data_IF_516743175223
#
_entry.id   IF_516743175223
#
_cell.length_a   1.000
_cell.length_b   1.000
_cell.length_c   1.000
_cell.angle_alpha   90.00
_cell.angle_beta   90.00
_cell.angle_gamma   90.00
#
_symmetry.space_group_name_H-M   'P 1'
#
loop_
_entity.id
_entity.type
_entity.pdbx_description
1 polymer ?
#
# COMPACT_ATOMS: atom_id res chain seq x y z
N UNK A 1 10.59 12.89 3.85
CA UNK A 1 10.32 11.63 4.89
C UNK A 1 11.64 11.44 5.63
N UNK A 2 11.69 11.81 7.28
CA UNK A 2 12.94 11.49 8.12
C UNK A 2 12.63 10.63 8.42
N UNK A 3 12.08 9.21 8.80
CA UNK A 3 11.77 8.85 9.72
C UNK A 3 13.50 8.20 10.04
N UNK A 4 13.87 7.40 9.22
CA UNK A 4 15.38 6.50 9.55
C UNK A 4 15.97 7.35 9.95
N UNK A 5 16.24 8.83 9.88
CA UNK A 5 17.50 9.68 10.65
C UNK A 5 16.79 9.66 12.31
N UNK A 6 14.97 10.08 12.62
CA UNK A 6 14.49 10.66 13.96
C UNK A 6 14.94 8.75 14.81
N UNK A 7 14.38 8.00 13.76
CA UNK A 7 15.17 6.27 14.62
C UNK A 7 15.86 6.54 14.99
N UNK A 8 17.17 6.36 14.18
CA UNK A 8 18.71 6.06 14.79
C UNK A 8 18.90 7.04 15.76
N UNK A 9 18.79 8.12 15.92
CA UNK A 9 18.73 9.49 16.93
C UNK A 9 18.18 8.87 18.74
N UNK A 10 16.71 8.44 18.06
CA UNK A 10 16.51 8.35 19.12
C UNK A 10 16.63 6.83 19.80
N UNK A 11 16.89 5.91 19.40
CA UNK A 11 16.96 4.20 19.48
C UNK A 11 18.14 4.52 19.91
N UNK A 12 19.38 4.49 19.09
CA UNK A 12 21.21 4.53 19.15
C UNK A 12 21.35 5.75 19.67
N UNK A 13 20.94 7.19 19.52
CA UNK A 13 21.69 7.81 19.77
C UNK A 13 22.71 8.59 18.78
N UNK A 14 22.70 8.00 17.26
CA UNK A 14 23.61 8.14 16.59
C UNK A 14 22.96 9.09 15.10
N UNK A 15 23.83 9.96 14.88
CA UNK A 15 23.50 11.25 14.26
C UNK A 15 24.32 10.97 12.50
N UNK A 16 23.18 10.11 12.25
CA UNK A 16 23.45 9.75 10.58
C UNK A 16 24.08 10.81 9.46
N UNK A 17 23.96 11.86 9.81
CA UNK A 17 24.79 13.50 8.72
C UNK A 17 26.06 13.62 9.71
N UNK A 18 26.75 12.86 10.69
CA UNK A 18 27.86 13.00 11.49
C UNK A 18 28.65 11.82 11.76
N UNK A 19 28.42 10.75 11.74
CA UNK A 19 28.44 9.28 11.87
C UNK A 19 29.04 8.47 11.25
N UNK A 20 30.23 8.57 10.69
CA UNK A 20 31.20 7.37 9.49
C UNK A 20 30.66 6.03 9.91
N UNK A 21 29.92 5.18 9.31
CA UNK A 21 29.63 3.93 9.63
C UNK A 21 29.63 3.00 8.21
N UNK A 22 30.36 2.01 8.85
CA UNK A 22 29.86 0.72 7.56
C UNK A 22 28.41 0.22 6.94
N UNK A 23 28.41 0.62 5.93
CA UNK A 23 27.31 0.00 5.07
C UNK A 23 26.20 -1.24 5.25
N UNK A 24 27.01 -2.46 6.19
CA UNK A 24 26.46 -3.62 7.03
C UNK A 24 26.01 -3.41 8.27
N UNK A 25 26.82 -2.40 9.18
CA UNK A 25 26.34 -1.74 10.17
C UNK A 25 25.32 -0.76 9.69
N UNK A 26 25.39 0.22 9.21
CA UNK A 26 23.90 0.50 9.24
C UNK A 26 22.70 0.07 8.63
N UNK A 27 23.00 -1.29 7.85
CA UNK A 27 21.57 -2.29 7.80
C UNK A 27 21.52 -3.19 8.58
N UNK A 28 22.50 -3.48 9.65
CA UNK A 28 22.36 -4.22 10.65
C UNK A 28 21.55 -3.60 11.59
N UNK A 29 21.71 -2.07 12.05
CA UNK A 29 20.73 -1.23 12.86
C UNK A 29 19.71 -1.31 12.22
N UNK A 30 19.45 -0.57 11.01
CA UNK A 30 17.91 -0.25 10.28
C UNK A 30 16.64 -1.69 10.79
N UNK A 31 17.22 -2.69 10.20
CA UNK A 31 16.89 -4.04 9.94
C UNK A 31 16.21 -4.52 11.47
N UNK A 32 17.42 -4.23 12.41
CA UNK A 32 17.03 -4.60 13.88
C UNK A 32 16.29 -3.57 14.84
N UNK A 33 15.59 -2.78 14.10
CA UNK A 33 15.16 -1.26 15.35
C UNK A 33 14.03 -2.24 16.34
N UNK A 34 14.13 -1.41 17.12
CA UNK A 34 12.94 -2.20 18.22
C UNK A 34 11.22 -1.80 17.05
N UNK A 35 10.45 -2.50 16.80
CA UNK A 35 9.03 -1.91 16.18
C UNK A 35 8.44 -0.69 17.03
N UNK A 36 8.24 -1.13 18.03
CA UNK A 36 7.16 0.26 19.38
C UNK A 36 8.30 1.82 18.95
N UNK A 37 9.42 1.10 19.24
CA UNK A 37 10.05 2.53 19.06
C UNK A 37 10.92 3.45 17.55
N UNK A 38 10.38 2.35 16.91
CA UNK A 38 10.79 2.51 15.29
C UNK A 38 9.63 3.12 14.51
N UNK A 39 9.06 4.12 14.08
CA UNK A 39 8.10 4.60 13.00
C UNK A 39 8.73 4.41 11.56
N UNK A 40 10.00 4.31 11.77
CA UNK A 40 9.85 3.28 9.80
C UNK A 40 9.97 1.95 9.92
N UNK A 41 9.85 0.94 11.21
CA UNK A 41 9.53 -0.12 11.16
C UNK A 41 7.57 -0.51 11.10
N UNK A 42 7.00 0.42 11.80
CA UNK A 42 5.37 0.88 12.10
C UNK A 42 5.10 0.65 10.67
N UNK A 43 5.69 1.67 9.44
CA UNK A 43 4.72 2.44 7.51
C UNK A 43 5.36 0.89 6.98
N UNK A 44 6.82 0.42 7.39
CA UNK A 44 6.69 -0.74 6.59
C UNK A 44 5.93 -1.87 6.85
N UNK A 45 5.18 -2.35 7.88
CA UNK A 45 4.81 -2.80 8.58
C UNK A 45 3.54 -2.60 7.68
N UNK A 46 2.86 -1.46 7.73
CA UNK A 46 1.55 -1.42 7.34
C UNK A 46 1.49 -0.85 5.37
N UNK A 47 2.77 -0.79 4.96
CA UNK A 47 3.23 -1.40 3.29
C UNK A 47 2.97 -2.58 3.24
N UNK A 48 3.87 -3.51 4.03
CA UNK A 48 3.42 -4.75 3.96
C UNK A 48 2.73 -5.35 3.95
N UNK A 49 1.13 -5.01 4.35
CA UNK A 49 0.16 -5.96 4.91
C UNK A 49 -0.50 -6.37 3.89
N UNK A 50 -0.79 -7.78 3.50
CA UNK A 50 -1.88 -8.23 2.52
C UNK A 50 -3.16 -7.79 3.10
N UNK A 51 -3.78 -7.54 1.95
CA UNK A 51 -5.36 -7.69 2.34
C UNK A 51 -5.88 -9.25 1.69
N UNK A 52 -6.41 -9.91 2.38
CA UNK A 52 -6.60 -11.18 2.00
C UNK A 52 -8.25 -11.50 1.78
N UNK A 53 -8.79 -11.88 0.74
CA UNK A 53 -9.99 -12.67 0.92
C UNK A 53 -11.34 -12.74 2.40
N UNK A 54 -10.38 -13.07 3.44
CA UNK A 54 -11.06 -13.86 4.65
C UNK A 54 -11.04 -12.21 5.35
N UNK A 55 -10.73 -11.39 5.08
CA UNK A 55 -10.71 -10.07 6.10
C UNK A 55 -12.10 -9.56 6.18
N UNK A 56 -12.23 -8.78 7.04
CA UNK A 56 -13.63 -8.30 6.92
C UNK A 56 -13.74 -6.97 5.90
N UNK A 57 -15.19 -6.07 5.02
CA UNK A 57 -14.86 -5.22 4.11
C UNK A 57 -14.25 -3.64 5.04
N UNK A 58 -14.65 -3.79 6.06
CA UNK A 58 -14.43 -2.46 7.06
C UNK A 58 -12.51 -2.73 7.38
N UNK A 59 -12.33 -3.90 7.68
CA UNK A 59 -10.59 -3.97 8.31
C UNK A 59 -9.72 -4.09 7.02
N UNK A 60 -10.15 -4.36 5.70
CA UNK A 60 -9.57 -4.14 4.01
C UNK A 60 -9.53 -2.65 4.23
N UNK A 61 -11.04 -1.84 4.17
CA UNK A 61 -10.62 -0.38 4.02
C UNK A 61 -9.60 0.09 5.00
N UNK A 62 -9.83 -0.13 6.46
CA UNK A 62 -8.59 0.22 7.01
C UNK A 62 -7.50 0.24 6.95
N UNK A 63 -7.05 -0.65 6.54
CA UNK A 63 -5.73 -1.21 5.61
C UNK A 63 -5.42 0.15 4.49
N UNK A 64 -6.29 -0.37 3.70
CA UNK A 64 -6.44 0.08 2.65
C UNK A 64 -5.73 2.11 2.72
N UNK A 65 -6.73 2.62 3.54
CA UNK A 65 -6.26 3.77 3.86
C UNK A 65 -5.13 4.23 4.68
N UNK A 66 -5.15 3.26 5.68
CA UNK A 66 -3.51 3.51 6.15
C UNK A 66 -2.08 3.15 5.30
N UNK A 67 -2.46 2.54 4.58
CA UNK A 67 -1.84 2.35 3.48
C UNK A 67 -1.53 3.64 2.40
N UNK A 68 -2.59 4.21 1.77
CA UNK A 68 -2.51 5.40 1.14
C UNK A 68 -2.04 6.15 1.56
N UNK A 69 -2.35 6.36 3.12
CA UNK A 69 -1.67 7.56 4.04
C UNK A 69 0.20 7.62 3.70
N UNK A 70 0.61 6.23 3.91
CA UNK A 70 1.85 6.18 3.92
C UNK A 70 2.47 5.67 2.62
N UNK A 71 1.83 6.00 1.37
CA UNK A 71 1.85 5.72 -0.06
C UNK A 71 2.82 6.25 -0.66
N UNK A 72 4.57 5.94 -0.85
CA UNK A 72 5.70 6.85 -1.59
C UNK A 72 4.63 7.31 -3.31
N UNK A 73 5.62 8.30 -3.45
CA UNK A 73 4.93 9.60 -4.87
C UNK A 73 5.71 8.19 -5.85
N UNK A 74 4.60 7.25 -6.16
CA UNK A 74 5.37 6.47 -7.60
C UNK A 74 5.47 6.97 -8.39
N UNK A 75 6.26 7.04 -9.36
CA UNK A 75 6.43 7.65 -10.77
C UNK A 75 5.59 6.87 -11.45
N UNK A 76 4.32 7.18 -12.00
CA UNK A 76 3.38 6.82 -13.16
C UNK A 76 4.15 5.89 -13.70
N UNK A 77 4.14 4.81 -13.35
CA UNK A 77 4.26 3.29 -14.14
C UNK A 77 2.80 3.45 -14.70
N UNK A 78 2.78 3.86 -16.52
CA UNK A 78 1.93 4.19 -16.53
C UNK A 78 2.18 2.71 -17.59
N UNK A 79 1.57 1.84 -17.11
CA UNK A 79 1.05 0.32 -17.65
C UNK A 79 0.92 0.79 -19.35
N UNK A 80 1.73 0.47 -20.14
CA UNK A 80 1.24 0.81 -21.45
C UNK A 80 0.64 -0.57 -21.88
N UNK A 81 -0.53 -0.69 -22.20
CA UNK A 81 -1.68 -1.38 -22.42
C UNK A 81 -1.21 -1.92 -23.78
N UNK A 82 -0.86 -3.52 -24.59
CA UNK A 82 -1.04 -3.13 -25.55
C UNK A 82 -3.02 -2.95 -25.77
N UNK A 83 -3.06 -2.87 -27.02
CA UNK A 83 -4.34 -2.40 -27.89
C UNK A 83 -5.68 -3.47 -27.69
N UNK A 84 -4.53 -4.42 -27.75
CA UNK A 84 -5.48 -6.39 -27.62
C UNK A 84 -5.71 -6.33 -26.14
N UNK A 85 -5.05 -5.62 -24.75
CA UNK A 85 -5.37 -5.84 -23.59
C UNK A 85 -6.38 -4.97 -23.38
N UNK A 86 -6.26 -3.38 -24.12
CA UNK A 86 -7.40 -2.35 -24.07
C UNK A 86 -8.50 -2.65 -24.79
N UNK A 87 -9.10 -3.26 -25.18
CA UNK A 87 -10.18 -3.80 -25.87
C UNK A 87 -10.49 -5.20 -24.95
N UNK A 88 -10.20 -5.89 -24.05
CA UNK A 88 -10.31 -6.79 -23.47
C UNK A 88 -11.02 -6.18 -21.83
N UNK A 89 -10.36 -4.81 -21.74
CA UNK A 89 -10.72 -3.92 -20.53
C UNK A 89 -11.25 -3.73 -20.91
N UNK A 90 -12.10 -2.80 -22.43
CA UNK A 90 -13.22 -1.71 -22.35
C UNK A 90 -14.66 -2.47 -22.72
N UNK A 91 -14.23 -4.44 -23.14
CA UNK A 91 -15.03 -5.13 -23.09
C UNK A 91 -15.72 -5.79 -21.61
N UNK A 92 -14.64 -5.72 -21.03
CA UNK A 92 -14.98 -6.32 -19.81
C UNK A 92 -15.47 -5.22 -18.55
N UNK A 93 -15.52 -3.94 -18.71
CA UNK A 93 -16.03 -2.96 -18.16
C UNK A 93 -17.65 -2.53 -18.72
N UNK A 94 -17.68 -2.86 -19.81
CA UNK A 94 -19.38 -2.60 -20.71
C UNK A 94 -20.13 -3.67 -20.29
N UNK A 95 -19.22 -5.00 -20.14
CA UNK A 95 -20.22 -6.17 -19.88
C UNK A 95 -20.78 -5.80 -17.95
N UNK A 96 -19.80 -5.33 -17.24
CA UNK A 96 -19.95 -5.05 -15.91
C UNK A 96 -20.87 -4.45 -15.31
N UNK A 97 -21.10 -2.54 -16.71
CA UNK A 97 -22.07 -1.78 -16.14
C UNK A 97 -23.51 -2.70 -16.97
N UNK A 98 -23.28 -3.28 -17.70
CA UNK A 98 -24.61 -4.08 -18.19
C UNK A 98 -25.08 -5.15 -16.60
N UNK A 99 -24.21 -5.71 -16.53
CA UNK A 99 -24.84 -6.63 -15.27
C UNK A 99 -25.30 -5.43 -14.24
N UNK A 100 -24.34 -4.57 -13.80
CA UNK A 100 -25.65 -3.76 -12.88
C UNK A 100 -26.51 -3.05 -12.88
N UNK A 101 -26.32 -2.74 -14.35
CA UNK A 101 -28.01 -1.89 -14.80
C UNK A 101 -29.29 -3.22 -15.21
N UNK A 102 -28.95 -4.33 -15.28
CA UNK A 102 -29.29 -5.35 -15.53
C UNK A 102 -30.09 -5.67 -13.89
N UNK A 103 -28.87 -6.09 -12.44
CA UNK A 103 -29.35 -5.94 -11.11
C UNK A 103 -30.04 -4.99 -10.75
N UNK A 104 -30.18 -3.79 -10.78
CA UNK A 104 -30.34 -2.75 -11.13
C UNK A 104 -32.09 -2.63 -11.19
N UNK A 105 -32.23 -2.69 -12.18
CA UNK A 105 -33.91 -3.25 -12.57
C UNK A 105 -34.43 -4.22 -12.33
N UNK A 106 -33.90 -5.68 -12.10
CA UNK A 106 -34.20 -6.50 -11.48
C UNK A 106 -34.81 -6.19 -10.17
N UNK A 107 -33.98 -5.70 -9.13
CA UNK A 107 -33.94 -5.16 -8.08
C UNK A 107 -35.48 -4.16 -7.54
N UNK A 108 -35.53 -2.67 -8.87
CA UNK A 108 -36.49 -2.31 -8.74
C UNK A 108 -37.96 -3.04 -9.67
N UNK A 109 -37.75 -3.52 -10.53
CA UNK A 109 -38.92 -4.70 -10.64
C UNK A 109 -39.62 -5.58 -9.98
N UNK A 110 -39.05 -5.89 -8.98
CA UNK A 110 -39.60 -6.93 -7.22
C UNK A 110 -39.47 -7.66 -8.00
N UNK A 111 -38.02 -8.63 -8.91
CA UNK A 111 -38.43 -10.00 -9.21
C UNK A 111 -36.93 -10.70 -8.36
N UNK A 112 -36.53 -9.75 -7.66
CA UNK A 112 -35.49 -10.43 -6.56
C UNK A 112 -35.83 -10.95 -5.02
#
# INVERSE_FOLDING_TARGET
>A
QWRIYADFRQIYGIDLSLDDMHWWMFNGLLWNMPYKQSSFQQVIEIRRKKITSKMGKEERQAIKEAQEMYALEQPEEKKEYTEDEKTKIDEYDQMMAEIRAKKKAEKELGLA
#
